data_IF_162981444911
#
_entry.id   IF_162981444911
#
_cell.length_a   1.000
_cell.length_b   1.000
_cell.length_c   1.000
_cell.angle_alpha   90.00
_cell.angle_beta   90.00
_cell.angle_gamma   90.00
#
_symmetry.space_group_name_H-M   'P 1'
#
loop_
_entity.id
_entity.type
_entity.pdbx_description
1 polymer ?
#
# COMPACT_ATOMS: atom_id res chain seq x y z
N UNK A 1 -15.78 9.00 7.49
CA UNK A 1 -15.01 8.64 6.02
C UNK A 1 -13.62 8.12 6.22
N UNK A 2 -12.75 8.46 6.83
CA UNK A 2 -11.47 8.18 7.15
C UNK A 2 -11.01 6.80 7.79
N UNK A 3 -11.98 6.28 8.00
CA UNK A 3 -11.98 4.95 8.96
C UNK A 3 -11.39 3.60 7.57
N UNK A 4 -12.32 3.97 6.94
CA UNK A 4 -11.48 2.97 5.37
C UNK A 4 -9.92 2.91 4.78
N UNK A 5 -9.66 4.04 5.37
CA UNK A 5 -8.67 4.57 4.80
C UNK A 5 -7.28 4.05 5.63
N UNK A 6 -7.52 4.03 7.43
CA UNK A 6 -7.20 3.90 8.00
C UNK A 6 -6.48 2.22 8.11
N UNK A 7 -8.10 1.72 8.13
CA UNK A 7 -8.47 -0.17 7.71
C UNK A 7 -7.05 -0.33 6.64
N UNK A 8 -6.64 -0.17 5.67
CA UNK A 8 -6.07 -0.11 4.13
C UNK A 8 -4.89 0.13 4.76
N UNK A 9 -4.35 1.23 5.66
CA UNK A 9 -2.77 1.20 6.06
C UNK A 9 -2.57 0.13 6.73
N UNK A 10 -3.58 0.22 8.24
CA UNK A 10 -3.12 -0.93 8.96
C UNK A 10 -3.33 -2.63 8.65
N UNK A 11 -4.28 -2.52 7.42
CA UNK A 11 -4.33 -3.92 7.08
C UNK A 11 -2.76 -4.22 6.09
N UNK A 12 -2.14 -3.04 5.35
CA UNK A 12 -1.12 -2.91 4.64
C UNK A 12 0.25 -3.64 5.24
N UNK A 13 0.05 -3.72 6.88
CA UNK A 13 1.15 -3.95 7.65
C UNK A 13 0.73 -5.12 8.39
N UNK A 14 -0.39 -6.17 8.03
CA UNK A 14 -0.60 -7.08 8.60
C UNK A 14 0.12 -8.00 7.94
N UNK A 15 0.85 -8.86 8.84
CA UNK A 15 1.52 -10.63 8.17
C UNK A 15 0.72 -11.15 7.82
N UNK A 16 1.14 -12.25 7.74
CA UNK A 16 0.21 -13.59 7.03
C UNK A 16 -0.43 -14.24 8.31
N UNK A 17 0.63 -14.19 9.21
CA UNK A 17 0.04 -14.19 10.56
C UNK A 17 -1.09 -14.08 11.47
N UNK A 18 -0.70 -12.48 11.01
CA UNK A 18 -2.49 -11.50 11.58
C UNK A 18 -3.22 -12.01 10.68
N UNK A 19 -3.45 -12.54 9.79
CA UNK A 19 -4.56 -12.03 9.00
C UNK A 19 -5.16 -13.89 8.81
N UNK A 20 -4.35 -14.83 9.48
CA UNK A 20 -5.29 -16.21 9.65
C UNK A 20 -5.25 -16.26 11.33
N UNK A 21 -5.19 -15.40 12.35
CA UNK A 21 -5.42 -15.04 13.77
C UNK A 21 -6.78 -16.08 13.33
N UNK A 22 -7.17 -16.52 14.52
CA UNK A 22 -8.58 -16.34 14.97
C UNK A 22 -8.64 -16.46 16.57
N UNK A 23 -9.29 -14.67 16.86
CA UNK A 23 -9.92 -13.62 16.04
C UNK A 23 -8.52 -12.68 15.11
N UNK A 24 -9.61 -12.04 14.35
CA UNK A 24 -8.55 -11.48 13.53
C UNK A 24 -7.87 -10.53 14.42
N UNK A 25 -6.39 -10.35 14.53
CA UNK A 25 -5.96 -8.76 14.79
C UNK A 25 -6.01 -7.83 14.19
N UNK A 26 -6.66 -6.60 14.53
CA UNK A 26 -7.27 -4.89 13.99
C UNK A 26 -5.73 -4.38 13.83
N UNK A 27 -4.67 -4.10 15.32
CA UNK A 27 -3.78 -3.92 15.04
C UNK A 27 -2.49 -5.10 14.53
N UNK A 28 -1.66 -4.97 14.22
CA UNK A 28 -0.63 -5.82 13.46
C UNK A 28 0.42 -6.06 14.82
N UNK A 29 0.57 -7.27 14.99
CA UNK A 29 1.13 -7.00 16.67
C UNK A 29 2.62 -6.77 16.08
N UNK A 30 3.35 -7.80 14.84
CA UNK A 30 4.48 -6.94 14.13
C UNK A 30 4.46 -6.41 12.83
N UNK A 31 4.34 -5.23 12.66
CA UNK A 31 3.83 -4.25 11.62
C UNK A 31 5.09 -4.37 10.54
N UNK A 32 4.65 -4.84 9.48
CA UNK A 32 5.67 -5.24 7.81
C UNK A 32 5.79 -3.85 7.41
N UNK A 33 6.64 -2.86 8.01
CA UNK A 33 6.82 -1.72 7.37
C UNK A 33 8.06 -2.17 5.34
N UNK A 34 8.34 -3.31 5.65
CA UNK A 34 9.07 -3.50 4.16
C UNK A 34 8.32 -3.28 3.18
N UNK A 35 7.21 -3.50 3.58
CA UNK A 35 5.83 -4.41 2.37
C UNK A 35 6.21 -3.14 1.11
N UNK A 36 6.12 -1.69 1.60
CA UNK A 36 6.35 -0.74 0.99
C UNK A 36 7.37 -0.57 0.16
N UNK A 37 8.83 -0.68 0.73
CA UNK A 37 9.88 -0.97 0.06
C UNK A 37 9.87 -2.36 -0.98
N UNK A 38 9.39 -3.50 -0.90
CA UNK A 38 8.89 -4.60 -1.23
C UNK A 38 8.04 -4.35 -2.86
N UNK A 39 7.28 -3.84 -2.74
CA UNK A 39 6.29 -3.35 -3.80
C UNK A 39 7.37 -2.75 -4.73
N UNK A 40 7.91 -2.02 -4.44
CA UNK A 40 8.69 -0.88 -5.29
C UNK A 40 9.77 -2.13 -5.99
N UNK A 41 10.60 -3.17 -5.63
CA UNK A 41 11.38 -4.05 -6.07
C UNK A 41 10.68 -5.26 -6.63
N UNK A 42 9.49 -5.05 -6.64
CA UNK A 42 8.76 -6.68 -7.28
C UNK A 42 7.92 -5.96 -8.31
N UNK A 43 7.50 -4.96 -8.45
CA UNK A 43 6.41 -4.45 -9.44
C UNK A 43 7.01 -2.81 -9.77
N UNK A 44 7.14 -2.32 -11.28
CA UNK A 44 7.80 -1.13 -11.93
C UNK A 44 6.92 -0.11 -11.41
N UNK A 45 6.50 -0.16 -9.70
CA UNK A 45 5.73 0.66 -9.73
C UNK A 45 6.39 2.41 -9.74
N UNK A 46 7.59 2.29 -9.64
CA UNK A 46 8.61 3.44 -10.33
C UNK A 46 7.71 4.34 -11.61
N UNK A 47 8.42 3.39 -12.50
CA UNK A 47 7.80 3.47 -13.93
C UNK A 47 6.21 3.89 -14.46
N UNK A 48 5.74 3.29 -13.32
CA UNK A 48 4.10 3.46 -13.72
C UNK A 48 4.00 4.65 -13.15
N UNK A 49 4.05 4.93 -11.61
CA UNK A 49 4.20 6.80 -11.17
C UNK A 49 4.74 7.41 -12.01
N UNK A 50 5.57 7.85 -12.73
CA UNK A 50 6.26 8.12 -13.95
C UNK A 50 5.19 8.72 -14.88
N UNK A 51 4.84 7.32 -15.45
CA UNK A 51 4.03 7.53 -16.54
C UNK A 51 3.07 8.00 -16.22
N UNK A 52 2.08 8.09 -14.82
CA UNK A 52 0.26 8.50 -14.94
C UNK A 52 1.05 9.83 -14.47
N UNK A 53 2.29 10.64 -13.89
CA UNK A 53 2.54 11.73 -13.78
C UNK A 53 2.56 12.45 -15.54
N UNK A 54 3.24 11.88 -16.24
CA UNK A 54 3.59 12.45 -17.77
C UNK A 54 2.29 12.83 -17.89
N UNK A 55 1.60 11.33 -18.47
CA UNK A 55 0.20 11.38 -18.64
C UNK A 55 -0.77 12.71 -18.27
N UNK A 56 -0.98 12.55 -16.89
CA UNK A 56 -1.72 13.99 -16.16
C UNK A 56 -1.28 15.21 -16.51
N UNK A 57 -0.06 15.74 -16.64
CA UNK A 57 0.73 16.79 -16.94
C UNK A 57 -0.02 16.99 -18.47
N UNK A 58 0.17 16.02 -19.16
CA UNK A 58 -0.26 16.46 -20.82
C UNK A 58 -1.60 17.04 -20.91
N UNK A 59 -2.27 16.19 -20.36
CA UNK A 59 -3.59 16.23 -20.37
C UNK A 59 -4.43 17.77 -19.70
N UNK A 60 -3.43 18.28 -18.90
CA UNK A 60 -3.84 19.28 -17.53
C UNK A 60 -3.62 20.28 -18.35
N UNK A 61 -2.47 20.04 -18.61
CA UNK A 61 -1.36 21.60 -19.59
C UNK A 61 -1.38 21.49 -21.00
N UNK A 62 -1.32 20.65 -21.80
CA UNK A 62 -1.75 20.82 -23.48
C UNK A 62 -2.93 20.77 -23.73
#
# INVERSE_FOLDING_TARGET
>A
MLLPFGDMFTGALRGREDIFAAPPNYFPGYPQWNVYARVFDKLPMGRWFFDLIVVTTIITAL
#
